data_IF_955958147450
#
_entry.id   IF_955958147450
#
_cell.length_a   1.000
_cell.length_b   1.000
_cell.length_c   1.000
_cell.angle_alpha   90.00
_cell.angle_beta   90.00
_cell.angle_gamma   90.00
#
_symmetry.space_group_name_H-M   'P 1'
#
loop_
_entity.id
_entity.type
_entity.pdbx_description
1 polymer ?
#
# COMPACT_ATOMS: atom_id res chain seq x y z
N UNK A 1 27.50 9.65 -3.02
CA UNK A 1 26.74 9.89 -2.16
C UNK A 1 25.62 8.59 -1.72
N UNK A 2 25.42 7.64 -1.34
CA UNK A 2 23.99 6.77 -1.32
C UNK A 2 22.96 7.37 -0.03
N UNK A 3 22.02 7.70 -0.86
CA UNK A 3 21.21 8.20 0.25
C UNK A 3 20.23 6.89 0.73
N UNK A 4 20.94 7.41 2.14
CA UNK A 4 20.33 6.67 3.42
C UNK A 4 18.73 6.18 3.24
N UNK A 5 17.74 5.55 2.91
CA UNK A 5 16.68 5.46 2.91
C UNK A 5 16.16 5.45 4.39
N UNK A 6 15.63 6.22 4.90
CA UNK A 6 15.07 6.58 6.12
C UNK A 6 14.18 5.20 6.02
N UNK A 7 14.45 4.35 6.64
CA UNK A 7 13.33 2.82 7.23
C UNK A 7 12.83 3.68 8.54
N UNK A 8 11.12 3.73 7.79
CA UNK A 8 10.03 4.24 8.68
C UNK A 8 9.49 2.72 9.43
N UNK A 9 9.33 3.62 10.77
CA UNK A 9 8.48 2.71 12.48
C UNK A 9 7.81 2.62 11.94
N UNK A 10 6.62 1.67 12.14
CA UNK A 10 5.57 1.28 12.21
C UNK A 10 4.30 2.00 12.53
N UNK A 11 4.85 3.03 13.41
CA UNK A 11 3.88 4.04 13.94
C UNK A 11 3.95 5.34 12.92
N UNK A 12 5.20 5.53 12.06
CA UNK A 12 5.86 6.12 11.14
C UNK A 12 4.78 5.50 9.60
N UNK A 13 4.80 4.72 9.77
CA UNK A 13 3.90 3.85 8.82
C UNK A 13 2.36 4.06 8.55
N UNK A 14 1.90 3.70 10.19
CA UNK A 14 0.28 3.78 9.93
C UNK A 14 0.19 4.98 9.83
N UNK A 15 0.55 6.23 10.56
CA UNK A 15 0.66 7.76 10.48
C UNK A 15 0.14 8.13 8.86
N UNK A 16 1.07 7.85 8.16
CA UNK A 16 0.67 8.13 6.80
C UNK A 16 0.08 7.49 6.02
N UNK A 17 -0.18 6.15 5.94
CA UNK A 17 -1.27 5.39 5.74
C UNK A 17 -2.42 5.41 5.76
N UNK A 18 -3.10 6.40 7.08
CA UNK A 18 -4.27 6.59 7.76
C UNK A 18 -4.73 8.45 7.19
N UNK A 19 -3.42 8.84 6.93
CA UNK A 19 -3.61 10.60 6.52
C UNK A 19 -3.70 10.05 4.95
N UNK A 20 -2.88 8.88 4.02
CA UNK A 20 -3.47 9.22 2.48
C UNK A 20 -5.13 8.46 2.62
N UNK A 21 -5.60 7.54 3.08
CA UNK A 21 -6.69 7.39 3.13
C UNK A 21 -7.96 8.17 3.69
N UNK A 22 -7.21 9.16 4.32
CA UNK A 22 -8.37 10.29 4.46
C UNK A 22 -8.72 10.98 3.34
N UNK A 23 -7.04 11.31 3.02
CA UNK A 23 -7.09 12.72 1.74
C UNK A 23 -7.71 11.75 0.55
N UNK A 24 -7.23 10.57 0.31
CA UNK A 24 -8.51 9.75 -0.72
C UNK A 24 -9.85 9.51 -0.57
N UNK A 25 -10.37 9.40 0.50
CA UNK A 25 -11.59 8.51 0.37
C UNK A 25 -12.55 9.79 1.60
N UNK A 26 -11.95 10.55 2.01
CA UNK A 26 -12.87 11.41 3.65
C UNK A 26 -12.34 10.42 4.47
N UNK A 27 -12.79 11.15 5.87
CA UNK A 27 -13.19 10.67 6.97
C UNK A 27 -13.50 9.44 7.34
N UNK A 28 -14.75 9.66 6.91
CA UNK A 28 -16.24 8.32 6.84
C UNK A 28 -15.60 7.30 6.59
N UNK A 29 -15.22 7.51 4.90
CA UNK A 29 -14.83 6.18 3.95
C UNK A 29 -13.50 5.52 4.46
N UNK A 30 -12.70 5.98 5.05
CA UNK A 30 -11.58 5.80 5.55
C UNK A 30 -11.74 5.01 6.90
N UNK A 31 -12.52 5.18 8.03
CA UNK A 31 -12.60 4.26 8.60
C UNK A 31 -13.26 2.94 8.65
N UNK A 32 -14.47 3.23 7.80
CA UNK A 32 -14.74 2.20 7.16
C UNK A 32 -14.10 1.20 6.39
N UNK A 33 -13.14 1.65 5.46
CA UNK A 33 -12.19 0.72 5.09
C UNK A 33 -11.21 0.37 6.25
N UNK A 34 -11.01 0.65 7.43
CA UNK A 34 -9.99 -0.09 8.08
C UNK A 34 -11.18 -0.65 9.19
N UNK A 35 -12.10 -0.73 8.96
CA UNK A 35 -12.55 -2.10 9.79
C UNK A 35 -13.51 -2.81 8.82
N UNK A 36 -13.08 -2.41 7.86
CA UNK A 36 -13.24 -3.91 6.62
C UNK A 36 -12.54 -4.77 6.57
N UNK A 37 -10.78 -4.03 6.45
CA UNK A 37 -9.64 -4.99 6.41
C UNK A 37 -9.82 -5.93 8.04
N UNK A 38 -10.30 -5.17 8.82
CA UNK A 38 -10.39 -5.49 10.21
C UNK A 38 -11.80 -6.94 10.59
N UNK A 39 -12.02 -6.98 10.24
CA UNK A 39 -13.93 -7.64 10.13
C UNK A 39 -13.69 -8.74 8.95
N UNK A 40 -13.97 -8.60 7.76
CA UNK A 40 -13.42 -9.38 6.95
C UNK A 40 -12.37 -10.24 5.86
N UNK A 41 -12.37 -11.36 5.63
CA UNK A 41 -10.99 -12.19 5.27
C UNK A 41 -11.12 -11.14 3.87
N UNK A 42 -10.40 -10.54 3.94
CA UNK A 42 -9.86 -9.27 2.94
C UNK A 42 -9.12 -10.67 1.30
N UNK A 43 -9.63 -10.87 0.48
CA UNK A 43 -9.57 -11.54 -1.15
C UNK A 43 -8.24 -10.18 -1.22
N UNK A 44 -6.71 -10.87 -1.04
CA UNK A 44 -5.64 -10.34 -1.42
C UNK A 44 -5.48 -10.88 -3.05
N UNK A 45 -6.37 -11.72 -3.24
CA UNK A 45 -5.71 -12.30 -4.84
C UNK A 45 -6.80 -11.87 -5.69
N UNK A 46 -7.92 -11.43 -5.57
CA UNK A 46 -8.64 -10.63 -6.08
C UNK A 46 -8.31 -9.32 -6.00
N UNK A 47 -7.95 -8.98 -4.99
CA UNK A 47 -7.67 -7.48 -4.82
C UNK A 47 -6.40 -7.08 -6.16
N UNK A 48 -5.29 -8.19 -5.63
CA UNK A 48 -4.54 -7.80 -6.63
C UNK A 48 -3.97 -8.10 -8.20
N UNK A 49 -5.10 -9.17 -8.55
CA UNK A 49 -5.24 -9.27 -9.58
C UNK A 49 -5.58 -8.16 -10.56
N UNK A 50 -7.08 -7.27 -10.13
CA UNK A 50 -7.63 -6.02 -10.35
C UNK A 50 -6.44 -5.01 -10.74
N UNK A 51 -5.52 -5.18 -9.56
CA UNK A 51 -4.60 -4.05 -9.03
C UNK A 51 -3.51 -3.96 -10.58
N UNK A 52 -3.14 -5.17 -10.47
CA UNK A 52 -2.16 -5.30 -12.01
C UNK A 52 -2.34 -5.96 -12.97
N UNK A 53 -3.96 -5.30 -13.17
CA UNK A 53 -4.93 -6.22 -14.82
C UNK A 53 -4.06 -5.75 -15.56
N UNK A 54 -3.58 -5.83 -16.92
CA UNK A 54 -2.82 -6.04 -17.78
C UNK A 54 -1.32 -5.60 -17.74
N UNK A 55 -0.26 -6.28 -16.53
CA UNK A 55 0.57 -6.18 -16.23
C UNK A 55 1.27 -7.64 -16.07
N UNK A 56 2.76 -7.76 -16.97
CA UNK A 56 3.15 -9.03 -16.49
C UNK A 56 4.01 -9.08 -15.30
N UNK A 57 4.18 -10.10 -15.35
CA UNK A 57 5.24 -10.21 -13.66
C UNK A 57 6.31 -9.43 -13.83
N UNK A 58 6.82 -9.53 -15.03
CA UNK A 58 8.36 -9.17 -15.10
C UNK A 58 8.32 -7.46 -14.90
N UNK A 59 7.78 -6.82 -15.09
CA UNK A 59 6.96 -5.48 -15.54
C UNK A 59 6.59 -5.10 -13.64
N UNK A 60 6.12 -6.05 -12.75
CA UNK A 60 5.74 -5.58 -11.45
C UNK A 60 7.06 -5.76 -11.06
N UNK A 61 7.90 -6.69 -10.98
CA UNK A 61 9.32 -7.00 -10.61
C UNK A 61 9.84 -6.19 -10.71
N UNK A 62 10.19 -5.37 -12.15
CA UNK A 62 11.02 -4.29 -12.28
C UNK A 62 10.69 -2.98 -11.69
N UNK A 63 9.37 -2.33 -11.44
CA UNK A 63 8.46 -1.34 -10.89
C UNK A 63 9.56 -1.93 -9.17
N UNK A 64 8.93 -2.72 -8.71
CA UNK A 64 9.38 -3.06 -7.03
C UNK A 64 10.96 -3.26 -7.05
N UNK A 65 11.94 -3.53 -8.13
CA UNK A 65 13.26 -3.54 -8.14
C UNK A 65 13.71 -2.01 -7.72
N UNK A 66 13.05 -1.25 -8.59
CA UNK A 66 13.55 0.27 -8.53
C UNK A 66 13.13 1.25 -7.59
N UNK A 67 12.09 0.75 -6.64
CA UNK A 67 11.96 0.70 -5.15
C UNK A 67 12.44 0.20 -3.93
N UNK A 68 13.37 -0.97 -4.70
CA UNK A 68 14.49 -1.77 -3.13
C UNK A 68 15.62 -1.50 -3.02
N UNK A 69 16.27 -0.50 -3.96
CA UNK A 69 17.90 0.02 -3.97
C UNK A 69 17.67 0.64 -2.23
N UNK A 70 18.74 -0.83 -1.29
CA UNK A 70 19.67 -1.08 -0.39
C UNK A 70 20.81 0.12 -0.34
#
# INVERSE_FOLDING_TARGET
>A
MTKKVRTMSDTEIRTIGIEALNKALGPAAALRFLTLLHREATDYVEISRRLYEGQTVEEIFERARAHWKE
#
